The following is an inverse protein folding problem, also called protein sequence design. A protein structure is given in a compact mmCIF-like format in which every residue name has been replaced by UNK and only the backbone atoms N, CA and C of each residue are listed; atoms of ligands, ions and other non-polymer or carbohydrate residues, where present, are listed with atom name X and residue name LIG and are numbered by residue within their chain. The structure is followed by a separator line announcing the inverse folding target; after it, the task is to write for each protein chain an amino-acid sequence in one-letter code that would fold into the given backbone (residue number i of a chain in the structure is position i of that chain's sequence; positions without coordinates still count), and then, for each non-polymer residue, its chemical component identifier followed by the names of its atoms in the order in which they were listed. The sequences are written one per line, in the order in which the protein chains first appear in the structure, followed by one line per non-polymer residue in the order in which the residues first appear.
data_IF_476044782323
#
_entry.id   IF_476044782323
#
_cell.length_a   1.000
_cell.length_b   1.000
_cell.length_c   1.000
_cell.angle_alpha   90.00
_cell.angle_beta   90.00
_cell.angle_gamma   90.00
#
_symmetry.space_group_name_H-M   'P 1'
#
loop_
_entity.id
_entity.type
_entity.pdbx_description
1 polymer ?
#
# COMPACT_ATOMS: atom_id res chain seq x y z
N UNK A 1 -14.04 -14.83 0.90
CA UNK A 1 -13.24 -13.79 0.48
C UNK A 1 -11.97 -13.57 1.00
N UNK A 2 -10.73 -13.58 0.89
CA UNK A 2 -9.74 -12.82 1.06
C UNK A 2 -9.80 -11.54 1.75
N UNK A 3 -9.45 -11.09 2.62
CA UNK A 3 -9.64 -9.87 3.20
C UNK A 3 -8.46 -8.94 2.83
N UNK A 4 -9.37 -7.57 1.45
CA UNK A 4 -8.29 -7.31 0.79
C UNK A 4 -6.84 -6.42 1.14
N UNK A 5 -5.62 -5.86 0.88
CA UNK A 5 -5.17 -5.49 1.21
C UNK A 5 -5.41 -3.95 1.90
N UNK A 6 -5.15 -3.75 2.85
CA UNK A 6 -5.16 -2.08 3.59
C UNK A 6 -4.02 -1.55 3.86
N UNK A 7 -3.31 -0.40 3.29
CA UNK A 7 -2.41 0.31 3.58
C UNK A 7 -2.96 1.47 4.23
N UNK A 8 -1.80 1.78 5.22
CA UNK A 8 -2.00 2.99 6.16
C UNK A 8 -0.90 3.82 5.31
N UNK A 9 -1.18 5.05 5.06
CA UNK A 9 -0.75 5.76 4.55
C UNK A 9 -0.60 7.23 5.02
N UNK A 10 0.65 7.72 5.24
CA UNK A 10 0.54 9.05 5.68
C UNK A 10 0.45 10.47 5.06
N UNK A 11 -0.56 11.57 5.42
CA UNK A 11 -1.10 12.45 4.54
C UNK A 11 -0.01 13.48 4.02
N UNK A 12 1.25 13.55 5.34
CA UNK A 12 2.24 14.74 5.31
C UNK A 12 3.34 13.84 4.80
N UNK A 13 3.43 14.26 3.22
CA UNK A 13 4.99 12.72 2.76
C UNK A 13 5.75 14.12 1.76
N UNK A 14 6.64 13.96 1.51
CA UNK A 14 7.87 14.82 0.79
C UNK A 14 7.27 14.14 -0.42
N UNK A 15 8.21 14.78 -1.21
CA UNK A 15 8.05 15.14 -3.05
C UNK A 15 8.68 13.38 -3.38
N UNK A 16 9.91 12.90 -2.75
CA UNK A 16 10.47 11.29 -3.41
C UNK A 16 9.46 10.33 -2.40
N UNK A 17 8.45 10.43 -1.21
CA UNK A 17 8.11 9.68 -0.84
C UNK A 17 6.54 9.27 -1.59
N UNK A 18 6.04 10.43 -1.93
CA UNK A 18 4.88 10.78 -2.66
C UNK A 18 5.45 9.85 -3.81
N UNK A 19 5.86 10.13 -4.52
CA UNK A 19 6.92 9.56 -5.97
C UNK A 19 7.10 7.77 -5.68
N UNK A 20 7.41 7.49 -4.36
CA UNK A 20 7.47 6.16 -4.35
C UNK A 20 6.36 5.57 -3.97
N UNK A 21 5.58 6.04 -3.25
CA UNK A 21 4.07 5.53 -2.86
C UNK A 21 3.48 5.56 -3.93
N UNK A 22 3.46 6.32 -5.09
CA UNK A 22 3.07 6.34 -6.11
C UNK A 22 3.26 4.78 -7.08
N UNK A 23 4.63 4.63 -7.41
CA UNK A 23 5.51 3.91 -7.64
C UNK A 23 4.85 2.20 -7.69
N UNK A 24 5.29 1.80 -5.71
CA UNK A 24 4.45 0.86 -5.16
C UNK A 24 2.79 0.57 -5.86
N UNK A 25 2.15 1.99 -5.60
CA UNK A 25 0.42 1.50 -5.46
C UNK A 25 0.28 0.85 -7.51
N UNK A 26 1.23 1.72 -8.52
CA UNK A 26 1.42 1.35 -9.66
C UNK A 26 1.82 0.29 -10.10
N UNK A 27 2.83 -0.27 -8.89
CA UNK A 27 3.51 -2.21 -9.19
C UNK A 27 2.29 -2.98 -8.82
N UNK A 28 1.62 -2.90 -8.16
CA UNK A 28 0.84 -3.53 -7.48
C UNK A 28 -0.29 -3.67 -8.35
N UNK A 29 -0.96 -2.61 -9.30
CA UNK A 29 -1.45 -3.03 -9.77
C UNK A 29 -0.99 -3.64 -11.52
N UNK A 30 -0.04 -3.07 -11.89
CA UNK A 30 0.99 -3.81 -13.29
C UNK A 30 1.10 -5.19 -12.69
N UNK A 31 1.47 -6.09 -11.77
CA UNK A 31 1.55 -7.42 -11.33
C UNK A 31 0.31 -8.17 -11.17
N UNK A 32 -1.07 -7.41 -11.55
CA UNK A 32 -2.27 -7.74 -11.60
C UNK A 32 -2.77 -8.25 -9.88
N UNK A 33 -1.63 -7.66 -9.03
CA UNK A 33 -2.15 -8.19 -7.60
C UNK A 33 -3.24 -7.35 -7.21
N UNK A 34 -3.82 -6.31 -7.55
CA UNK A 34 -5.12 -5.50 -7.34
C UNK A 34 -5.15 -4.44 -7.97
N UNK A 35 -6.63 -3.82 -7.92
CA UNK A 35 -7.46 -2.64 -7.86
C UNK A 35 -7.45 -1.79 -6.64
N UNK A 36 -7.22 -0.21 -6.62
CA UNK A 36 -7.78 0.50 -5.78
C UNK A 36 -9.28 0.85 -5.37
N UNK A 37 -9.33 0.11 -4.15
CA UNK A 37 -11.27 -0.07 -4.69
C UNK A 37 -11.31 1.04 -3.46
N UNK A 38 -10.99 1.64 -2.35
CA UNK A 38 -11.37 2.27 -1.85
C UNK A 38 -10.42 3.46 -0.73
N UNK A 39 -10.41 4.65 -0.90
CA UNK A 39 -9.50 5.59 -0.13
C UNK A 39 -10.53 6.22 1.41
N UNK A 40 -10.40 5.75 2.30
CA UNK A 40 -10.82 5.96 3.88
C UNK A 40 -9.76 7.45 4.20
N UNK A 41 -10.24 8.04 4.76
CA UNK A 41 -9.81 9.07 5.73
C UNK A 41 -10.05 8.81 6.92
N UNK A 42 -8.81 8.39 7.78
CA UNK A 42 -8.77 7.48 8.86
C UNK A 42 -8.77 8.72 9.58
N UNK A 43 -7.75 9.27 9.94
CA UNK A 43 -7.63 10.42 11.31
C UNK A 43 -6.95 11.49 9.86
N UNK A 44 -6.31 12.95 11.12
CA UNK A 44 -5.71 13.79 10.56
C UNK A 44 -4.36 13.76 10.15
N UNK A 45 -3.80 12.94 10.33
CA UNK A 45 -2.20 12.04 9.93
C UNK A 45 -2.34 11.03 8.68
N UNK A 46 -3.52 10.22 8.82
CA UNK A 46 -3.39 9.23 7.90
C UNK A 46 -4.67 8.69 6.95
N UNK A 47 -4.53 8.01 5.45
CA UNK A 47 -6.04 7.86 5.17
C UNK A 47 -5.13 6.20 5.12
N UNK A 48 -6.14 5.17 4.88
CA UNK A 48 -6.28 4.05 4.49
C UNK A 48 -6.57 3.56 2.97
N UNK A 49 -6.03 2.74 2.49
CA UNK A 49 -6.17 2.47 0.71
C UNK A 49 -6.26 1.05 1.14
N UNK A 50 -7.48 0.34 0.48
CA UNK A 50 -7.85 -0.59 0.03
C UNK A 50 -7.54 -0.93 -1.02
N UNK A 51 -7.09 -2.11 -0.68
CA UNK A 51 -6.61 -2.95 -2.21
C UNK A 51 -6.92 -4.95 -2.34
N UNK A 52 -8.29 -4.87 -3.56
CA UNK A 52 -8.58 -6.13 -3.50
C UNK A 52 -7.43 -7.26 -3.92
N UNK A 53 -7.21 -8.47 -3.45
CA UNK A 53 -6.26 -9.22 -3.93
C UNK A 53 -6.68 -10.73 -4.50
N UNK A 54 -6.28 -11.06 -5.69
CA UNK A 54 -6.68 -12.30 -5.99
C UNK A 54 -6.54 -13.38 -5.36
N UNK A 55 -6.90 -14.19 -5.04
CA UNK A 55 -7.26 -15.55 -4.28
C UNK A 55 -6.31 -16.20 -4.76
N UNK A 56 -5.14 -16.48 -2.98
CA UNK A 56 -3.90 -17.03 -2.77
C UNK A 56 -2.74 -16.63 -3.00
N UNK A 57 -2.54 -14.91 -3.63
CA UNK A 57 -1.68 -13.89 -3.87
C UNK A 57 -1.03 -13.15 -2.75
N UNK A 58 -2.24 -13.43 -1.14
CA UNK A 58 -1.98 -12.41 0.23
C UNK A 58 -0.52 -12.35 0.22
N UNK A 59 0.17 -13.75 0.82
CA UNK A 59 1.47 -13.92 1.38
C UNK A 59 2.50 -12.70 -0.22
N UNK A 60 2.60 -13.27 -1.05
CA UNK A 60 3.38 -12.63 -2.12
C UNK A 60 3.19 -11.12 -2.02
N UNK A 61 2.15 -10.76 -1.84
CA UNK A 61 1.83 -8.97 -1.79
C UNK A 61 2.20 -8.42 -0.80
N UNK A 62 1.92 -9.21 0.09
CA UNK A 62 2.42 -8.67 1.77
C UNK A 62 3.80 -8.84 1.73
N UNK A 63 4.48 -9.72 1.21
CA UNK A 63 6.47 -9.42 1.42
C UNK A 63 7.13 -8.71 0.21
N UNK A 64 6.22 -8.08 -1.47
CA UNK A 64 6.11 -7.43 -1.94
C UNK A 64 5.94 -5.91 -1.11
N UNK A 65 5.05 -5.63 -0.85
CA UNK A 65 5.11 -4.44 -0.08
C UNK A 65 6.39 -4.00 0.93
N UNK A 66 6.22 -5.20 1.72
CA UNK A 66 7.27 -5.23 2.76
C UNK A 66 8.97 -4.77 2.00
N UNK A 67 9.21 -5.71 1.07
CA UNK A 67 10.32 -5.18 0.59
C UNK A 67 10.46 -4.10 0.14
N UNK A 68 9.67 -3.61 -0.63
CA UNK A 68 9.31 -2.57 -1.54
C UNK A 68 9.40 -1.12 -0.20
N UNK A 69 8.73 -1.38 0.91
CA UNK A 69 8.82 -0.20 1.80
C UNK A 69 10.41 -0.06 2.81
N UNK A 70 10.42 -1.09 2.85
CA UNK A 70 11.96 -1.33 3.50
C UNK A 70 13.46 -0.77 2.34
N UNK A 71 12.87 -1.51 1.19
CA UNK A 71 14.13 -0.74 -0.02
C UNK A 71 13.89 1.00 -0.16
N UNK A 72 12.94 1.33 0.12
CA UNK A 72 12.43 2.72 -0.55
C UNK A 72 12.65 3.70 0.36
N UNK A 73 12.52 2.86 2.23
CA UNK A 73 12.79 3.72 3.11
C UNK A 73 11.25 4.70 3.75
N UNK A 74 10.60 4.01 3.34
CA UNK A 74 8.98 4.25 3.36
C UNK A 74 8.65 3.93 5.15
N UNK A 75 9.16 3.61 5.89
CA UNK A 75 8.72 3.16 7.18
C UNK A 75 7.84 4.13 8.13
N UNK A 76 8.15 5.39 7.90
CA UNK A 76 7.28 6.42 8.46
C UNK A 76 6.46 6.66 7.70
N UNK A 77 5.91 6.33 6.38
CA UNK A 77 5.52 6.94 5.68
C UNK A 77 4.37 5.62 5.05
N UNK A 78 4.48 4.39 4.83
CA UNK A 78 3.51 3.68 4.40
C UNK A 78 3.45 2.37 5.54
N UNK A 79 2.24 2.06 6.33
CA UNK A 79 2.46 0.72 6.51
C UNK A 79 1.38 -0.59 6.04
N UNK A 80 1.30 -1.31 6.28
CA UNK A 80 0.32 -2.78 6.03
C UNK A 80 -0.77 -2.56 7.43
N UNK A 81 -2.02 -2.22 7.25
CA UNK A 81 -3.05 -2.03 8.28
C UNK A 81 -3.55 -3.27 8.12
N UNK A 82 -3.73 -4.05 9.15
CA UNK A 82 -4.27 -5.79 10.12
C UNK A 82 -5.62 -5.20 10.63
#
# INVERSE_FOLDING_TARGET
MEKGIRLKVRKELDGRQQSNIIKLKGSLISKGYTEIIHILDQDEEYHINTFDIESGTGIEVREFITAFIAREQLEDSISIFS
#
